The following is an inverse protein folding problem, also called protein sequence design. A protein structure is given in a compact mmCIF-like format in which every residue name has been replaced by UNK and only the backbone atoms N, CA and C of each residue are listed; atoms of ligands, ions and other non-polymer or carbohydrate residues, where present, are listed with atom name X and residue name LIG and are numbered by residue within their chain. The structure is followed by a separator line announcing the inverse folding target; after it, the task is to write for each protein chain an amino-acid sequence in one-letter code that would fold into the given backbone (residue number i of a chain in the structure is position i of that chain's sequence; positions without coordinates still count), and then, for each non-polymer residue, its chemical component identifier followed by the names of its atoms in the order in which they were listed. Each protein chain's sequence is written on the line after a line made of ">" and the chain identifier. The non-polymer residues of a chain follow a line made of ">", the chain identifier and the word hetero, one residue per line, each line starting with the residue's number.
data_IF_387017197330
#
_entry.id   IF_387017197330
#
_cell.length_a   1.000
_cell.length_b   1.000
_cell.length_c   1.000
_cell.angle_alpha   90.00
_cell.angle_beta   90.00
_cell.angle_gamma   90.00
#
_symmetry.space_group_name_H-M   'P 1'
#
loop_
_entity.id
_entity.type
_entity.pdbx_description
1 polymer ?
#
# COMPACT_ATOMS: atom_id res chain seq x y z
N UNK A 1 -8.00 -8.78 -25.13
CA UNK A 1 -7.93 -9.17 -24.05
C UNK A 1 -8.81 -9.15 -22.57
N UNK A 2 -9.73 -9.19 -22.13
CA UNK A 2 -10.56 -8.99 -20.85
C UNK A 2 -9.88 -9.53 -19.98
N UNK A 3 -8.47 -8.91 -19.21
CA UNK A 3 -7.99 -9.53 -17.78
C UNK A 3 -8.99 -9.89 -16.95
N UNK A 4 -8.95 -11.52 -16.66
CA UNK A 4 -9.90 -11.76 -15.44
C UNK A 4 -9.09 -11.23 -13.86
N UNK A 5 -9.97 -10.13 -12.86
CA UNK A 5 -8.80 -9.85 -11.61
C UNK A 5 -9.36 -10.99 -11.35
N UNK A 6 -8.64 -11.57 -10.15
CA UNK A 6 -8.74 -12.55 -9.19
C UNK A 6 -10.20 -12.21 -8.20
N UNK A 7 -11.08 -13.23 -7.52
CA UNK A 7 -12.37 -12.79 -6.64
C UNK A 7 -11.50 -12.37 -5.30
N UNK A 8 -10.15 -12.56 -4.57
CA UNK A 8 -9.90 -12.34 -3.70
C UNK A 8 -9.75 -10.45 -3.57
N UNK A 9 -9.51 -9.99 -4.52
CA UNK A 9 -9.19 -8.28 -4.58
C UNK A 9 -10.43 -7.52 -4.14
N UNK A 10 -11.76 -8.43 -3.86
CA UNK A 10 -13.25 -7.99 -3.91
C UNK A 10 -13.20 -7.94 -2.17
N UNK A 11 -12.45 -8.65 -1.49
CA UNK A 11 -12.35 -8.72 0.32
C UNK A 11 -11.98 -7.97 0.45
N UNK A 12 -12.36 -7.98 1.81
CA UNK A 12 -11.69 -6.62 2.62
C UNK A 12 -10.42 -7.30 3.33
N UNK A 13 -9.50 -6.27 3.13
CA UNK A 13 -8.22 -6.62 3.92
C UNK A 13 -7.99 -7.08 5.45
N UNK A 14 -8.13 -8.35 5.63
CA UNK A 14 -7.96 -9.33 6.80
C UNK A 14 -6.67 -8.48 7.93
N UNK A 15 -6.91 -8.00 9.17
CA UNK A 15 -5.96 -7.67 10.06
C UNK A 15 -6.64 -9.07 11.45
N UNK A 16 -5.37 -9.60 11.59
CA UNK A 16 -5.33 -10.29 13.05
C UNK A 16 -4.62 -10.69 14.09
N UNK A 17 -4.23 -10.74 14.87
CA UNK A 17 -3.62 -10.62 16.09
C UNK A 17 -2.39 -11.37 16.44
N UNK A 18 -1.24 -11.18 16.06
CA UNK A 18 -0.19 -11.84 16.00
C UNK A 18 0.12 -13.28 16.85
N UNK A 19 -1.18 -13.15 17.56
CA UNK A 19 -1.12 -14.40 19.16
C UNK A 19 -0.20 -14.53 19.59
N UNK A 20 0.83 -13.59 19.89
CA UNK A 20 1.88 -13.18 20.88
C UNK A 20 3.37 -13.65 20.44
N UNK A 21 3.25 -13.15 19.20
CA UNK A 21 4.90 -13.34 18.70
C UNK A 21 5.41 -12.88 19.03
N UNK A 22 6.74 -13.30 19.17
CA UNK A 22 8.33 -12.54 19.86
C UNK A 22 8.61 -11.39 19.66
N UNK A 23 9.27 -10.47 20.62
CA UNK A 23 9.56 -9.37 20.12
C UNK A 23 10.65 -9.81 18.96
N UNK A 24 11.20 -8.72 18.14
CA UNK A 24 12.16 -8.84 17.47
C UNK A 24 13.44 -7.88 17.92
N UNK A 25 14.17 -8.63 18.40
CA UNK A 25 15.76 -7.48 18.83
C UNK A 25 16.48 -7.11 18.27
N UNK A 26 16.70 -6.33 18.25
CA UNK A 26 18.63 -5.90 17.44
C UNK A 26 18.89 -4.76 17.62
N UNK A 27 20.27 -4.81 17.64
CA UNK A 27 21.28 -3.61 17.88
C UNK A 27 21.14 -2.46 16.62
N UNK A 28 21.05 -1.66 16.75
CA UNK A 28 21.85 -0.56 15.78
C UNK A 28 22.66 1.17 16.00
N UNK A 29 23.76 1.24 15.95
CA UNK A 29 24.34 2.74 15.88
C UNK A 29 24.45 2.81 17.69
N UNK A 30 25.09 1.39 18.41
CA UNK A 30 25.34 1.65 19.85
C UNK A 30 23.38 1.98 20.96
N UNK A 31 22.23 1.56 20.22
CA UNK A 31 21.18 1.33 20.59
C UNK A 31 20.49 -0.30 20.56
N UNK A 32 19.91 -0.70 21.75
CA UNK A 32 18.96 -1.74 21.92
C UNK A 32 17.67 -1.55 20.96
N UNK A 33 16.76 -2.14 20.36
CA UNK A 33 15.60 -1.65 20.07
C UNK A 33 15.12 -3.35 20.03
N UNK A 34 13.48 -3.07 20.44
CA UNK A 34 12.84 -4.20 20.89
C UNK A 34 11.37 -4.03 20.41
N UNK A 35 11.35 -5.11 18.77
CA UNK A 35 9.51 -4.23 18.34
C UNK A 35 9.06 -4.92 18.77
N UNK A 36 7.64 -5.02 18.88
CA UNK A 36 6.70 -6.49 19.35
C UNK A 36 5.38 -5.65 17.83
N UNK A 37 5.63 -7.13 17.46
CA UNK A 37 4.80 -7.50 16.07
C UNK A 37 3.00 -7.52 17.24
N UNK A 38 2.29 -6.35 16.71
CA UNK A 38 0.72 -6.68 16.99
C UNK A 38 -0.21 -7.43 16.59
N UNK A 39 0.14 -7.63 15.13
CA UNK A 39 -0.91 -7.80 13.89
C UNK A 39 -0.66 -7.98 13.00
N UNK A 40 -0.89 -9.23 12.06
CA UNK A 40 -0.62 -9.68 10.91
C UNK A 40 -1.80 -9.14 9.70
N UNK A 41 -1.43 -8.78 8.70
CA UNK A 41 -1.71 -8.59 7.64
C UNK A 41 -1.85 -9.20 6.70
N UNK A 42 -3.22 -9.25 5.80
CA UNK A 42 -3.46 -9.82 4.87
C UNK A 42 -4.16 -8.70 3.12
N UNK A 43 -3.51 -8.33 2.56
CA UNK A 43 -4.20 -7.49 1.79
C UNK A 43 -4.23 -7.81 0.28
N UNK A 44 -5.25 -8.67 -0.31
CA UNK A 44 -5.38 -8.84 -2.27
C UNK A 44 -5.97 -7.37 -2.36
N UNK A 45 -5.22 -6.60 -3.58
CA UNK A 45 -6.02 -5.36 -3.85
C UNK A 45 -5.07 -5.58 -5.74
N UNK A 46 -5.87 -4.51 -6.46
CA UNK A 46 -5.49 -4.15 -7.57
C UNK A 46 -4.60 -2.85 -7.23
N UNK A 47 -3.54 -3.20 -7.79
CA UNK A 47 -2.19 -1.89 -7.83
C UNK A 47 -2.73 -0.84 -9.24
N UNK A 48 -2.96 0.28 -8.03
CA UNK A 48 -3.02 1.74 -9.39
C UNK A 48 -2.15 2.48 -9.16
N UNK A 49 -1.35 2.77 -8.38
CA UNK A 49 -0.09 3.48 -8.79
C UNK A 49 1.36 2.74 -7.99
N UNK A 50 2.52 3.39 -8.51
CA UNK A 50 3.30 2.25 -8.40
C UNK A 50 4.72 3.50 -8.25
N UNK A 51 5.03 3.79 -7.01
CA UNK A 51 6.39 4.59 -6.78
C UNK A 51 7.40 4.24 -6.51
N UNK A 52 8.80 3.96 -7.23
CA UNK A 52 10.11 3.89 -6.81
C UNK A 52 11.28 4.49 -6.47
N UNK A 53 11.98 5.03 -5.71
CA UNK A 53 13.14 5.96 -5.07
C UNK A 53 14.38 5.28 -5.75
N UNK A 54 14.61 4.04 -5.76
CA UNK A 54 15.75 3.41 -6.81
C UNK A 54 16.41 4.43 -7.13
N UNK A 55 16.16 5.54 -8.03
CA UNK A 55 16.52 5.87 -8.85
C UNK A 55 16.91 7.28 -9.05
N UNK A 56 16.93 7.91 -7.31
CA UNK A 56 16.72 9.51 -6.89
C UNK A 56 17.81 9.82 -6.48
N UNK A 57 18.36 10.17 -7.14
CA UNK A 57 20.05 10.58 -6.98
C UNK A 57 20.98 11.04 -6.00
N UNK A 58 19.98 12.05 -5.60
CA UNK A 58 20.30 12.99 -4.29
C UNK A 58 19.98 12.32 -3.26
N UNK A 59 21.17 11.66 -2.15
CA UNK A 59 21.51 11.47 -0.84
C UNK A 59 20.00 10.99 -0.22
N UNK A 60 19.14 10.72 -0.83
CA UNK A 60 17.91 10.78 0.31
C UNK A 60 17.68 9.59 1.06
N UNK A 61 17.48 10.48 2.51
CA UNK A 61 17.03 9.65 3.48
C UNK A 61 17.46 8.05 3.82
N UNK A 62 17.69 7.93 4.85
CA UNK A 62 17.83 6.49 5.58
C UNK A 62 17.00 5.62 5.30
N UNK A 63 15.68 6.03 5.47
CA UNK A 63 13.89 5.36 5.20
C UNK A 63 13.91 4.85 3.76
N UNK A 64 14.48 5.54 2.53
CA UNK A 64 14.12 5.00 1.47
C UNK A 64 15.48 3.91 1.04
N UNK A 65 16.18 3.73 1.34
CA UNK A 65 16.90 2.51 1.64
C UNK A 65 16.06 1.22 1.93
N UNK A 66 15.47 1.42 3.18
CA UNK A 66 14.71 0.46 3.93
C UNK A 66 13.10 0.50 3.03
N UNK A 67 12.83 1.10 2.04
CA UNK A 67 11.64 1.16 1.80
C UNK A 67 11.08 1.95 0.62
N UNK A 68 11.93 0.88 -0.41
CA UNK A 68 12.36 1.62 -1.72
C UNK A 68 11.14 1.34 -2.61
N UNK A 69 9.85 0.70 -2.62
CA UNK A 69 8.61 1.20 -3.22
C UNK A 69 7.23 1.35 -2.40
N UNK A 70 6.84 2.43 -3.15
CA UNK A 70 5.51 2.27 -2.17
C UNK A 70 4.32 2.20 -3.07
N UNK A 71 3.22 1.09 -3.25
CA UNK A 71 2.38 0.60 -4.00
C UNK A 71 0.55 1.37 -3.52
N UNK A 72 0.73 1.86 -4.29
CA UNK A 72 -1.29 2.30 -3.82
C UNK A 72 -1.80 1.22 -4.47
N UNK A 73 -3.01 0.54 -3.74
CA UNK A 73 -3.93 -0.55 -4.22
C UNK A 73 -5.34 0.18 -3.94
N UNK A 74 -5.98 -0.48 -4.24
CA UNK A 74 -7.82 -0.77 -4.23
C UNK A 74 -8.10 -1.61 -4.34
N UNK A 75 -9.65 -2.30 -3.44
CA UNK A 75 -10.10 -3.22 -3.15
C UNK A 75 -11.67 -3.72 -3.54
N UNK A 76 -12.57 -4.11 -3.01
CA UNK A 76 -13.79 -4.11 -2.89
C UNK A 76 -14.62 -3.40 -3.84
N UNK A 77 -15.42 -2.66 -3.66
CA UNK A 77 -16.32 -1.87 -4.35
C UNK A 77 -16.07 -0.84 -5.61
N UNK A 78 -14.24 -0.22 -5.13
CA UNK A 78 -14.05 0.23 -6.28
C UNK A 78 -13.41 -0.80 -7.25
N UNK A 79 -12.95 -1.87 -6.69
CA UNK A 79 -12.36 -2.80 -8.14
C UNK A 79 -13.76 -3.77 -9.15
N UNK A 80 -14.86 -4.03 -7.76
CA UNK A 80 -16.00 -4.31 -8.28
C UNK A 80 -17.00 -3.38 -9.48
N UNK A 81 -16.97 -2.05 -9.19
CA UNK A 81 -17.39 -1.40 -9.81
C UNK A 81 -16.58 -0.97 -11.52
N UNK A 82 -15.15 -1.23 -11.15
CA UNK A 82 -13.92 -1.05 -12.19
C UNK A 82 -13.99 0.72 -12.48
N UNK A 83 -14.24 1.25 -11.45
CA UNK A 83 -13.96 2.39 -10.99
C UNK A 83 -12.64 2.95 -11.68
N UNK A 84 -11.48 2.88 -11.07
CA UNK A 84 -10.22 2.42 -11.73
C UNK A 84 -10.26 2.70 -13.45
N UNK A 85 -11.13 2.50 -13.95
CA UNK A 85 -11.19 2.45 -15.42
C UNK A 85 -11.75 3.75 -16.08
N UNK A 86 -12.06 4.44 -14.59
CA UNK A 86 -12.93 5.74 -15.61
C UNK A 86 -12.27 6.40 -16.19
N UNK A 87 -12.43 7.23 -17.35
CA UNK A 87 -11.06 8.48 -17.68
C UNK A 87 -11.07 9.60 -16.50
N UNK A 88 -11.89 10.05 -16.13
CA UNK A 88 -12.10 11.06 -14.86
C UNK A 88 -11.62 10.77 -13.47
N UNK A 89 -11.07 9.52 -13.29
CA UNK A 89 -10.30 9.19 -12.14
C UNK A 89 -9.10 9.23 -12.07
N UNK A 90 -8.06 9.90 -11.36
CA UNK A 90 -6.57 9.84 -11.50
C UNK A 90 -6.02 9.71 -9.87
N UNK A 91 -4.81 8.36 -10.31
CA UNK A 91 -4.03 8.01 -9.14
C UNK A 91 -2.67 8.72 -9.07
N UNK A 92 -2.44 9.04 -8.21
CA UNK A 92 -1.28 10.13 -7.83
C UNK A 92 -0.10 9.18 -7.15
N UNK A 93 0.97 9.47 -7.06
CA UNK A 93 1.81 9.49 -5.54
C UNK A 93 2.98 10.10 -5.77
N UNK A 94 3.10 11.15 -4.06
CA UNK A 94 4.27 11.75 -4.31
C UNK A 94 4.52 12.04 -2.78
N UNK A 95 5.89 11.67 -2.62
CA UNK A 95 7.13 11.34 -1.22
C UNK A 95 6.75 9.98 -0.63
N UNK A 96 5.57 10.09 0.44
CA UNK A 96 5.38 8.90 0.59
C UNK A 96 3.40 8.50 1.11
N UNK A 97 2.46 9.40 0.04
CA UNK A 97 1.49 9.78 0.15
C UNK A 97 0.75 9.22 -1.46
N UNK A 98 -0.56 8.29 -1.45
CA UNK A 98 -1.03 7.98 -2.39
C UNK A 98 -2.36 9.29 -2.43
N UNK A 99 -2.59 9.35 -3.39
CA UNK A 99 -3.84 10.65 -3.97
C UNK A 99 -4.54 9.57 -5.07
N UNK A 100 -6.02 9.99 -5.34
CA UNK A 100 -6.85 9.84 -5.56
C UNK A 100 -7.90 10.92 -5.81
N UNK A 101 -8.04 11.68 -7.24
CA UNK A 101 -8.61 12.66 -7.40
C UNK A 101 -9.89 12.26 -8.39
N UNK A 102 -11.09 12.88 -8.11
CA UNK A 102 -11.71 12.45 -9.92
C UNK A 102 -12.54 13.82 -10.00
N UNK A 103 -13.25 13.71 -11.31
CA UNK A 103 -14.34 14.88 -11.73
C UNK A 103 -15.94 14.52 -11.71
N UNK A 104 -16.71 14.64 -11.02
CA UNK A 104 -18.03 14.53 -11.72
C UNK A 104 -18.97 13.31 -10.37
N UNK A 105 -19.97 12.64 -10.90
CA UNK A 105 -20.58 12.02 -9.58
C UNK A 105 -19.98 10.45 -9.84
N UNK A 106 -19.13 10.44 -9.27
CA UNK A 106 -18.09 9.09 -8.94
C UNK A 106 -17.97 8.70 -7.76
N UNK A 107 -18.54 7.74 -7.22
CA UNK A 107 -18.64 6.79 -6.19
C UNK A 107 -16.94 5.94 -6.34
N UNK A 108 -16.38 6.44 -5.35
CA UNK A 108 -15.14 6.17 -5.31
C UNK A 108 -15.12 6.15 -3.92
N UNK A 109 -14.68 4.62 -2.99
CA UNK A 109 -14.77 4.26 -1.80
C UNK A 109 -13.35 4.53 -0.81
N UNK A 110 -12.95 5.61 -0.62
CA UNK A 110 -12.22 6.11 -0.10
C UNK A 110 -11.27 4.95 0.99
N UNK A 111 -12.22 4.50 1.49
CA UNK A 111 -12.01 3.20 2.81
C UNK A 111 -11.26 2.14 2.26
N UNK A 112 -11.42 1.81 0.92
CA UNK A 112 -10.85 0.88 0.08
C UNK A 112 -9.86 1.56 -1.07
N UNK A 113 -8.94 2.35 0.36
CA UNK A 113 -7.26 2.49 -0.60
C UNK A 113 -6.48 2.35 0.26
N UNK A 114 -5.41 1.94 -0.03
CA UNK A 114 -3.98 1.84 0.96
C UNK A 114 -2.69 2.44 -0.26
N UNK A 115 -2.09 3.09 0.85
CA UNK A 115 -0.65 2.93 0.24
C UNK A 115 0.07 2.41 1.21
N UNK A 116 1.17 1.01 0.59
CA UNK A 116 2.27 0.17 1.44
C UNK A 116 3.10 0.40 0.63
N UNK A 117 3.99 0.49 1.68
CA UNK A 117 6.01 0.84 1.97
C UNK A 117 6.07 -0.60 2.64
N UNK A 118 6.97 -1.05 1.19
CA UNK A 118 7.60 -2.39 0.90
C UNK A 118 9.07 -2.16 1.89
N UNK A 119 9.35 -3.19 2.50
CA UNK A 119 10.45 -2.79 2.60
C UNK A 119 11.60 -3.55 1.94
N UNK A 120 12.69 -4.04 1.88
CA UNK A 120 13.69 -4.59 0.97
C UNK A 120 14.42 -5.90 2.34
#
# INVERSE_FOLDING_TARGET
>A
MSLRLPPEVLREPVQQETGGNQPIRFTKNDYEYELTPLYDYEINGLIVSKRSYKFLTLESDRYEKVFPVDLALIWGSNVASKVYQNRNVKFSQDCRWAYVNWYGNIDFNLNEMSNNHLPV
#
